data_IF_830287098569
#
_entry.id   IF_830287098569
#
_cell.length_a   1.000
_cell.length_b   1.000
_cell.length_c   1.000
_cell.angle_alpha   90.00
_cell.angle_beta   90.00
_cell.angle_gamma   90.00
#
_symmetry.space_group_name_H-M   'P 1'
#
loop_
_entity.id
_entity.type
_entity.pdbx_description
1 polymer ?
#
# COMPACT_ATOMS: atom_id res chain seq x y z
N UNK A 1 10.65 -8.09 -0.62
CA UNK A 1 10.71 -6.40 0.02
C UNK A 1 10.09 -6.82 1.55
N UNK A 2 9.35 -7.74 1.18
CA UNK A 2 8.50 -7.96 3.07
C UNK A 2 9.04 -9.56 2.99
N UNK A 3 9.45 -9.70 4.48
CA UNK A 3 9.09 -11.53 4.87
C UNK A 3 8.06 -11.93 4.92
N UNK A 4 7.52 -13.39 4.90
CA UNK A 4 6.51 -14.04 5.24
C UNK A 4 5.26 -13.69 6.20
N UNK A 5 5.97 -13.81 7.25
CA UNK A 5 5.19 -12.86 8.59
C UNK A 5 5.02 -11.79 8.22
N UNK A 6 5.69 -10.81 7.63
CA UNK A 6 5.50 -9.31 7.54
C UNK A 6 4.04 -9.45 6.07
N UNK A 7 4.19 -10.27 5.18
CA UNK A 7 3.35 -10.55 4.19
C UNK A 7 1.81 -11.32 4.93
N UNK A 8 1.80 -11.86 6.16
CA UNK A 8 0.60 -12.57 6.77
C UNK A 8 -0.19 -11.23 7.31
N UNK A 9 0.62 -10.20 7.75
CA UNK A 9 0.37 -8.78 8.80
C UNK A 9 -0.65 -8.21 8.17
N UNK A 10 0.23 -8.05 6.12
CA UNK A 10 -0.65 -7.55 5.35
C UNK A 10 -1.98 -7.65 5.10
N UNK A 11 -2.10 -9.18 4.82
CA UNK A 11 -3.14 -10.09 4.19
C UNK A 11 -4.33 -10.05 5.56
N UNK A 12 -3.87 -10.49 6.44
CA UNK A 12 -4.45 -10.52 7.73
C UNK A 12 -5.52 -9.05 7.88
N UNK A 13 -4.74 -7.75 7.44
CA UNK A 13 -5.62 -7.09 7.35
C UNK A 13 -6.46 -6.33 6.18
N UNK A 14 -6.09 -6.79 4.45
CA UNK A 14 -6.93 -6.84 4.09
C UNK A 14 -7.91 -7.53 4.34
N UNK A 15 -8.41 -9.05 4.75
CA UNK A 15 -8.98 -10.17 4.58
C UNK A 15 -10.38 -9.44 5.89
N UNK A 16 -9.74 -8.42 6.93
CA UNK A 16 -10.84 -8.20 7.53
C UNK A 16 -11.72 -6.98 6.84
N UNK A 17 -11.39 -6.05 6.07
CA UNK A 17 -11.69 -5.27 5.21
C UNK A 17 -12.80 -5.84 4.27
N UNK A 18 -12.72 -7.42 3.99
CA UNK A 18 -13.14 -7.65 2.74
C UNK A 18 -12.21 -7.57 0.97
N UNK A 19 -11.42 -7.17 1.71
CA UNK A 19 -10.46 -6.88 0.32
C UNK A 19 -9.47 -7.70 0.24
N UNK A 20 -9.14 -9.07 0.57
CA UNK A 20 -8.55 -10.36 0.44
C UNK A 20 -9.04 -10.81 -1.32
N UNK A 21 -7.56 -10.85 -1.79
CA UNK A 21 -7.69 -11.04 -3.12
C UNK A 21 -6.36 -11.53 -3.37
N UNK A 22 -6.48 -11.93 -4.79
CA UNK A 22 -4.61 -12.75 -4.96
C UNK A 22 -3.58 -11.44 -5.51
N UNK A 23 -2.44 -11.19 -4.54
CA UNK A 23 -1.69 -9.84 -5.21
C UNK A 23 -0.90 -10.34 -6.34
N UNK A 24 -1.26 -9.37 -7.31
CA UNK A 24 0.15 -9.16 -8.36
C UNK A 24 0.47 -8.07 -8.45
N UNK A 25 1.91 -8.24 -8.79
CA UNK A 25 3.15 -7.59 -8.25
C UNK A 25 2.81 -6.16 -9.59
N UNK A 26 2.61 -4.74 -9.78
CA UNK A 26 2.05 -4.34 -10.93
C UNK A 26 3.52 -3.56 -10.94
N UNK A 27 3.64 -3.00 -10.25
CA UNK A 27 5.06 -2.07 -10.31
C UNK A 27 5.77 -2.25 -9.25
N UNK A 28 7.56 -1.58 -9.51
CA UNK A 28 8.62 -1.99 -8.59
C UNK A 28 9.56 -1.14 -9.10
N UNK A 29 9.49 0.17 -8.03
CA UNK A 29 10.65 1.62 -8.63
C UNK A 29 12.06 0.86 -9.04
N UNK A 30 12.67 -0.19 -8.69
CA UNK A 30 14.21 -0.54 -9.00
C UNK A 30 13.97 -1.67 -10.15
N UNK A 31 12.72 -1.75 -10.63
CA UNK A 31 12.55 -2.51 -11.82
C UNK A 31 11.98 -1.77 -13.10
N UNK A 32 11.21 -1.00 -12.79
CA UNK A 32 10.41 -0.23 -13.77
C UNK A 32 10.64 1.16 -13.61
N UNK A 33 11.53 1.57 -12.92
CA UNK A 33 11.73 2.86 -13.00
C UNK A 33 11.46 3.74 -11.64
N UNK A 34 11.86 5.19 -10.98
CA UNK A 34 11.39 5.93 -9.96
C UNK A 34 10.54 6.78 -10.39
N UNK A 35 10.53 7.17 -11.56
CA UNK A 35 9.40 8.24 -11.95
C UNK A 35 7.58 8.28 -11.39
N UNK A 36 6.97 9.12 -11.01
CA UNK A 36 5.81 9.01 -10.85
C UNK A 36 5.04 8.28 -12.24
N UNK A 37 5.41 8.93 -12.87
CA UNK A 37 4.96 8.06 -14.32
C UNK A 37 5.09 6.60 -14.80
N UNK A 38 6.08 6.26 -14.27
CA UNK A 38 6.39 4.73 -14.50
C UNK A 38 5.44 4.32 -13.65
N UNK A 39 4.96 4.56 -12.60
CA UNK A 39 3.96 4.12 -11.70
C UNK A 39 3.10 4.51 -12.19
N UNK A 40 2.30 5.33 -12.30
CA UNK A 40 1.28 5.40 -13.17
C UNK A 40 0.75 4.61 -14.33
N UNK A 41 1.79 4.64 -15.59
CA UNK A 41 1.90 3.57 -16.56
C UNK A 41 1.33 1.95 -15.90
N UNK A 42 1.57 1.82 -14.93
CA UNK A 42 1.37 0.46 -14.48
C UNK A 42 0.46 0.38 -13.33
N UNK A 43 0.05 1.16 -12.36
CA UNK A 43 -1.04 1.26 -11.73
C UNK A 43 -2.02 1.38 -11.71
N UNK A 44 -2.53 2.45 -12.42
CA UNK A 44 -3.48 3.22 -13.16
C UNK A 44 -4.80 2.38 -13.71
N UNK A 45 -5.79 2.33 -13.00
CA UNK A 45 -7.00 1.57 -13.35
C UNK A 45 -7.13 0.12 -12.95
N UNK A 46 -6.11 -0.26 -12.12
CA UNK A 46 -5.30 -1.48 -12.22
C UNK A 46 -6.99 -1.94 -10.36
N UNK A 47 -7.88 -0.90 -10.38
CA UNK A 47 -8.21 -1.66 -9.22
C UNK A 47 -7.45 -0.79 -7.80
N UNK A 48 -7.92 -1.98 -6.74
CA UNK A 48 -7.56 -1.54 -5.57
C UNK A 48 -6.05 -1.75 -5.51
N UNK A 49 -5.26 -1.59 -4.45
CA UNK A 49 -3.75 -1.32 -4.76
C UNK A 49 -3.06 -1.33 -3.28
N UNK A 50 -2.25 -2.41 -2.82
CA UNK A 50 -1.13 -2.19 -1.93
C UNK A 50 0.36 -1.62 -2.13
N UNK A 51 0.81 -0.87 -1.65
CA UNK A 51 1.79 0.04 -1.84
C UNK A 51 2.66 -0.63 -0.50
N UNK A 52 3.97 -0.57 -0.56
CA UNK A 52 4.67 -1.28 -0.07
C UNK A 52 6.17 -0.43 -0.36
N UNK A 53 6.39 0.34 0.72
CA UNK A 53 7.87 1.33 0.55
C UNK A 53 8.93 0.82 1.82
N UNK A 54 10.07 1.00 1.35
CA UNK A 54 11.61 0.39 2.28
C UNK A 54 12.43 1.58 1.77
N UNK A 55 12.83 2.23 2.98
CA UNK A 55 13.93 3.09 3.52
C UNK A 55 15.12 2.48 3.27
N UNK A 56 16.18 3.09 3.10
CA UNK A 56 17.54 2.44 2.98
C UNK A 56 17.78 2.23 4.91
N UNK A 57 17.16 2.76 5.91
CA UNK A 57 17.28 2.62 7.21
C UNK A 57 16.34 0.92 7.36
N UNK A 58 16.40 0.42 6.46
CA UNK A 58 15.19 -0.88 6.53
C UNK A 58 14.04 -0.73 7.09
N UNK A 59 13.45 0.41 7.18
CA UNK A 59 12.03 0.62 7.89
C UNK A 59 11.16 0.29 6.47
N UNK A 60 10.00 -0.44 7.36
CA UNK A 60 9.31 -0.80 5.96
C UNK A 60 7.81 -0.57 6.23
N UNK A 61 7.25 0.39 5.53
CA UNK A 61 6.09 1.07 5.74
C UNK A 61 5.10 1.24 4.51
N UNK A 62 3.43 1.63 4.55
CA UNK A 62 3.18 1.73 3.36
C UNK A 62 1.42 2.23 3.57
N UNK A 63 0.56 1.63 2.23
CA UNK A 63 -0.52 1.86 2.63
C UNK A 63 -1.48 1.20 1.57
N UNK A 64 -2.90 0.55 1.89
CA UNK A 64 -3.82 0.56 0.99
C UNK A 64 -4.75 1.20 0.37
N UNK A 65 -5.18 0.92 -0.51
CA UNK A 65 -6.56 1.82 -1.60
C UNK A 65 -7.33 1.12 -2.02
N UNK A 66 -8.54 1.16 -1.57
CA UNK A 66 -9.55 0.68 -2.26
C UNK A 66 -10.25 1.53 -3.80
N UNK A 67 -9.51 2.56 -3.86
CA UNK A 67 -10.25 3.35 -5.32
C UNK A 67 -8.70 3.09 -5.66
N UNK A 68 -9.23 3.10 -7.37
CA UNK A 68 -8.11 2.72 -8.77
C UNK A 68 -7.71 4.41 -8.58
N UNK A 69 -6.16 4.06 -8.50
CA UNK A 69 -5.35 5.65 -9.50
C UNK A 69 -5.65 5.57 -10.66
N UNK A 70 -5.48 7.01 -11.06
CA UNK A 70 -5.74 7.78 -12.09
C UNK A 70 -4.46 9.41 -12.27
N UNK A 71 -4.16 9.53 -13.47
CA UNK A 71 -3.89 10.45 -14.12
C UNK A 71 -4.73 11.62 -14.10
N UNK A 72 -5.79 12.23 -13.67
CA UNK A 72 -6.70 12.81 -13.94
C UNK A 72 -6.62 14.01 -12.69
N UNK A 73 -5.47 14.07 -11.69
CA UNK A 73 -5.54 15.30 -10.95
C UNK A 73 -5.82 15.52 -9.38
N UNK A 74 -6.73 14.29 -9.69
CA UNK A 74 -7.71 14.49 -8.63
C UNK A 74 -7.34 13.43 -7.26
N UNK A 75 -8.23 14.30 -6.24
CA UNK A 75 -7.75 13.69 -4.82
C UNK A 75 -9.46 12.56 -4.82
N UNK A 76 -9.43 11.26 -4.57
CA UNK A 76 -10.37 10.19 -4.71
C UNK A 76 -10.70 9.88 -3.38
N UNK A 77 -11.80 9.31 -2.85
CA UNK A 77 -12.47 8.81 -1.66
C UNK A 77 -12.46 7.30 -1.43
N UNK A 78 -11.57 6.96 -0.60
CA UNK A 78 -10.88 5.51 -0.57
C UNK A 78 -11.94 4.80 0.70
N UNK A 79 -13.02 4.26 1.13
CA UNK A 79 -13.43 4.32 2.28
C UNK A 79 -12.56 3.55 3.63
N UNK A 80 -12.00 2.23 2.69
CA UNK A 80 -11.66 0.92 3.35
C UNK A 80 -9.92 1.44 3.42
N UNK A 81 -9.31 2.70 3.15
CA UNK A 81 -7.72 3.01 2.53
C UNK A 81 -7.31 3.26 4.15
N UNK A 82 -6.23 2.80 4.37
CA UNK A 82 -5.32 2.53 5.75
C UNK A 82 -4.04 2.77 5.11
N UNK A 83 -3.48 3.20 6.34
CA UNK A 83 -1.75 3.31 6.38
C UNK A 83 -1.36 2.45 7.90
N UNK A 84 0.07 1.35 7.11
CA UNK A 84 0.63 0.68 8.06
C UNK A 84 2.07 0.80 8.10
N UNK A 85 2.58 -0.01 9.28
CA UNK A 85 3.95 0.36 9.28
C UNK A 85 3.90 -1.57 9.62
N UNK A 86 5.52 -1.69 8.99
CA UNK A 86 6.17 -3.45 9.45
C UNK A 86 7.14 -3.26 10.35
N UNK A 87 8.15 -2.08 10.03
CA UNK A 87 9.36 -2.09 10.81
C UNK A 87 9.27 -0.61 10.98
N UNK A 88 9.47 0.10 11.99
CA UNK A 88 9.30 1.46 12.45
C UNK A 88 10.51 1.88 13.66
N UNK A 89 11.10 3.01 13.66
CA UNK A 89 11.93 3.36 14.29
C UNK A 89 11.53 3.19 16.01
N UNK A 90 10.17 3.54 16.23
CA UNK A 90 9.49 3.75 17.57
C UNK A 90 9.47 1.85 18.05
N UNK A 91 9.76 0.97 17.89
CA UNK A 91 9.36 -0.34 17.65
C UNK A 91 8.19 -0.95 17.70
N UNK A 92 7.44 -0.20 17.11
CA UNK A 92 6.18 -0.60 17.11
C UNK A 92 6.08 -1.95 16.34
N UNK A 93 5.10 -3.01 16.88
CA UNK A 93 5.09 -3.85 16.15
C UNK A 93 3.85 -3.35 15.02
N UNK A 94 3.82 -4.69 13.63
CA UNK A 94 3.73 -4.29 12.58
C UNK A 94 1.86 -3.76 12.92
N UNK A 95 1.62 -2.49 12.72
CA UNK A 95 0.54 -1.62 12.68
C UNK A 95 -0.44 -1.47 11.74
N UNK A 96 -1.73 -1.48 11.92
CA UNK A 96 -2.67 -1.14 10.75
C UNK A 96 -3.27 0.88 11.34
N UNK A 97 -3.39 1.32 10.86
CA UNK A 97 -4.36 2.94 11.24
C UNK A 97 -4.88 3.23 9.56
N UNK A 98 -6.38 2.74 10.41
CA UNK A 98 -7.45 3.36 9.27
C UNK A 98 -7.14 4.99 9.21
N UNK A 99 -7.53 5.87 8.32
CA UNK A 99 -7.71 7.45 7.90
C UNK A 99 -9.03 7.77 8.73
N UNK A 100 -9.16 8.59 9.21
CA UNK A 100 -10.27 9.56 10.14
C UNK A 100 -11.24 9.72 9.41
N UNK A 101 -12.45 9.56 9.42
CA UNK A 101 -13.45 10.19 8.02
C UNK A 101 -13.78 11.24 8.71
N UNK A 102 -13.79 12.23 7.89
CA UNK A 102 -14.34 14.07 7.99
C UNK A 102 -15.88 13.56 8.66
N UNK A 103 -16.00 13.83 9.95
CA UNK A 103 -17.24 14.02 10.18
C UNK A 103 -17.89 15.07 9.41
#
# INVERSE_FOLDING_TARGET
IVSQDQAGHIKGWLDEDGCGSDMKLLYRASRDGWGSSNFHEKCDHQGPTLTVIRCTGGYIFGGFCDTAWSSDGGCKSSPKAFVYTLRCHSGLVPTKMRLKQKK
#
